data_IF_539776809171
#
_entry.id   IF_539776809171
#
_cell.length_a   1.000
_cell.length_b   1.000
_cell.length_c   1.000
_cell.angle_alpha   90.00
_cell.angle_beta   90.00
_cell.angle_gamma   90.00
#
_symmetry.space_group_name_H-M   'P 1'
#
loop_
_entity.id
_entity.type
_entity.pdbx_description
1 polymer ?
#
# COMPACT_ATOMS: atom_id res chain seq x y z
N UNK A 1 11.18 11.89 -20.34
CA UNK A 1 11.05 11.47 -19.01
C UNK A 1 12.69 12.25 -18.40
N UNK A 2 12.77 12.20 -17.15
CA UNK A 2 13.53 13.36 -16.65
C UNK A 2 14.36 11.73 -16.08
N UNK A 3 15.60 12.03 -16.86
CA UNK A 3 16.81 10.72 -16.35
C UNK A 3 17.55 10.95 -14.87
N UNK A 4 17.52 10.49 -13.93
CA UNK A 4 18.31 10.69 -12.60
C UNK A 4 19.49 9.94 -12.22
N UNK A 5 20.75 10.17 -12.51
CA UNK A 5 21.71 9.51 -12.08
C UNK A 5 21.56 9.30 -10.29
N UNK A 6 21.76 7.74 -10.08
CA UNK A 6 21.99 7.34 -8.81
C UNK A 6 22.97 6.73 -8.37
N UNK A 7 24.21 6.76 -7.32
CA UNK A 7 24.87 6.19 -6.52
C UNK A 7 24.17 5.10 -5.93
N UNK A 8 24.54 4.18 -6.20
CA UNK A 8 24.10 3.26 -5.20
C UNK A 8 24.93 2.42 -3.86
N UNK A 9 24.42 1.81 -3.13
CA UNK A 9 25.57 0.59 -2.26
C UNK A 9 26.00 -0.79 -3.33
N UNK A 10 27.19 -0.77 -2.76
CA UNK A 10 27.45 -2.70 -3.78
C UNK A 10 26.30 -3.09 -3.15
N UNK A 11 25.81 -3.94 -2.04
CA UNK A 11 24.65 -4.77 -2.43
C UNK A 11 23.41 -4.36 -3.09
N UNK A 12 22.95 -2.99 -3.73
CA UNK A 12 21.84 -2.88 -4.28
C UNK A 12 22.26 -3.41 -5.93
N UNK A 13 23.61 -2.35 -6.22
CA UNK A 13 23.93 -3.43 -7.17
C UNK A 13 24.27 -4.55 -7.63
N UNK A 14 24.59 -4.94 -7.10
CA UNK A 14 24.14 -6.47 -7.47
C UNK A 14 23.35 -7.31 -6.80
N UNK A 15 22.45 -6.64 -6.23
CA UNK A 15 20.92 -7.05 -6.40
C UNK A 15 20.00 -7.06 -7.93
N UNK A 16 20.12 -5.55 -8.07
CA UNK A 16 19.62 -5.02 -9.61
C UNK A 16 20.18 -5.85 -10.54
N UNK A 17 21.62 -6.49 -10.50
CA UNK A 17 21.91 -6.70 -11.54
C UNK A 17 21.51 -8.74 -11.46
N UNK A 18 21.43 -9.30 -10.50
CA UNK A 18 20.89 -10.57 -10.20
C UNK A 18 19.45 -10.29 -10.89
N UNK A 19 18.73 -9.86 -10.61
CA UNK A 19 17.26 -9.49 -10.89
C UNK A 19 17.02 -9.02 -12.61
N UNK A 20 17.96 -8.53 -12.99
CA UNK A 20 17.94 -8.15 -14.82
C UNK A 20 18.50 -9.73 -15.03
N UNK A 21 19.88 -10.32 -14.93
CA UNK A 21 20.09 -11.56 -15.29
C UNK A 21 19.31 -12.67 -15.19
N UNK A 22 18.11 -12.83 -14.28
CA UNK A 22 17.32 -13.44 -13.73
C UNK A 22 16.04 -13.32 -14.81
N UNK A 23 16.31 -12.31 -16.03
CA UNK A 23 15.09 -12.08 -16.70
C UNK A 23 14.27 -11.49 -16.68
N UNK A 24 14.18 -11.73 -14.98
CA UNK A 24 12.72 -10.45 -14.62
C UNK A 24 12.29 -9.33 -14.78
N UNK A 25 13.59 -8.48 -15.24
CA UNK A 25 13.39 -7.08 -15.40
C UNK A 25 14.53 -6.90 -16.74
N UNK A 26 14.04 -6.01 -17.38
CA UNK A 26 14.75 -5.65 -18.78
C UNK A 26 15.76 -4.81 -18.89
N UNK A 27 15.63 -3.77 -17.33
CA UNK A 27 16.44 -3.12 -17.00
C UNK A 27 16.70 -2.81 -15.55
N UNK A 28 17.91 -1.97 -14.91
CA UNK A 28 18.15 -1.50 -13.72
C UNK A 28 17.01 -0.42 -13.20
N UNK A 29 16.95 0.03 -14.82
CA UNK A 29 15.55 1.32 -14.13
C UNK A 29 14.68 0.87 -14.14
N UNK A 30 13.89 -0.49 -14.69
CA UNK A 30 12.90 -0.99 -14.65
C UNK A 30 12.79 -1.57 -13.00
N UNK A 31 13.53 -2.08 -12.51
CA UNK A 31 13.76 -2.82 -10.75
C UNK A 31 13.45 -1.65 -9.98
N UNK A 32 14.22 -0.56 -9.99
CA UNK A 32 14.00 0.67 -9.52
C UNK A 32 12.71 0.83 -9.60
N UNK A 33 12.40 1.73 -10.82
CA UNK A 33 10.52 1.86 -10.84
C UNK A 33 9.33 0.57 -10.13
N UNK A 34 10.03 -0.02 -10.44
CA UNK A 34 8.86 -1.47 -10.21
C UNK A 34 9.21 -1.21 -7.80
N UNK A 35 10.39 -0.79 -7.51
CA UNK A 35 10.65 -0.81 -6.14
C UNK A 35 9.99 0.21 -5.68
N UNK A 36 9.87 1.58 -6.53
CA UNK A 36 9.40 3.25 -6.02
C UNK A 36 7.98 2.90 -5.97
N UNK A 37 7.33 1.68 -6.80
CA UNK A 37 5.59 1.55 -6.91
C UNK A 37 4.79 1.09 -5.74
N UNK A 38 5.88 -0.03 -5.51
CA UNK A 38 5.86 -0.56 -4.25
C UNK A 38 5.97 -0.01 -3.24
N UNK A 39 6.75 0.99 -2.98
CA UNK A 39 7.12 1.37 -1.60
C UNK A 39 6.06 2.50 -1.90
N UNK A 40 5.72 3.10 -3.06
CA UNK A 40 4.18 4.50 -2.99
C UNK A 40 2.85 3.99 -2.47
N UNK A 41 2.70 2.34 -2.90
CA UNK A 41 1.47 1.94 -2.83
C UNK A 41 1.36 1.72 -1.16
N UNK A 42 2.58 0.91 -0.56
CA UNK A 42 2.99 1.02 0.78
C UNK A 42 2.31 1.77 1.72
N UNK A 43 2.98 3.24 1.54
CA UNK A 43 2.89 4.27 2.11
C UNK A 43 1.56 4.71 2.15
N UNK A 44 0.64 5.03 0.93
CA UNK A 44 -0.03 4.90 1.17
C UNK A 44 -1.72 4.32 1.82
N UNK A 45 -1.18 2.95 1.45
CA UNK A 45 -2.09 2.24 2.38
C UNK A 45 -1.60 2.55 3.86
N UNK A 46 -1.03 2.47 4.28
CA UNK A 46 -0.44 3.03 5.55
C UNK A 46 -0.95 4.38 6.20
N UNK A 47 -0.79 5.38 5.46
CA UNK A 47 -1.81 6.47 5.55
C UNK A 47 -2.89 6.67 5.26
N UNK A 48 -3.75 5.90 4.42
CA UNK A 48 -5.33 5.84 4.64
C UNK A 48 -5.39 4.73 5.71
N UNK A 49 -4.78 3.68 6.23
CA UNK A 49 -4.82 2.84 7.72
C UNK A 49 -5.08 3.88 9.15
N UNK A 50 -3.64 4.95 8.54
CA UNK A 50 -3.89 5.76 10.31
C UNK A 50 -4.65 6.84 10.00
N UNK A 51 -5.14 7.16 8.43
CA UNK A 51 -6.06 8.34 8.24
C UNK A 51 -7.62 7.49 9.31
N UNK A 52 -8.19 6.14 8.73
CA UNK A 52 -9.21 5.33 9.55
C UNK A 52 -9.14 5.16 11.14
N UNK A 53 -8.25 4.83 11.55
CA UNK A 53 -7.65 4.86 12.48
C UNK A 53 -8.28 6.21 13.77
N UNK A 54 -7.71 7.15 13.57
CA UNK A 54 -7.64 8.34 14.13
C UNK A 54 -9.17 8.74 14.05
N UNK A 55 -9.94 8.58 12.75
CA UNK A 55 -11.48 8.99 12.88
C UNK A 55 -12.11 7.80 14.04
N UNK A 56 -11.91 6.79 13.75
CA UNK A 56 -12.60 5.86 14.66
C UNK A 56 -12.16 6.29 16.27
N UNK A 57 -10.73 6.48 16.29
CA UNK A 57 -10.39 6.84 17.66
C UNK A 57 -11.26 8.41 18.20
N UNK A 58 -11.48 9.23 17.45
CA UNK A 58 -12.08 10.24 17.67
C UNK A 58 -13.81 10.09 17.88
N UNK A 59 -14.27 9.23 16.93
CA UNK A 59 -15.83 8.77 17.10
C UNK A 59 -16.27 7.70 18.39
N UNK A 60 -15.15 7.30 18.46
CA UNK A 60 -14.97 6.48 20.20
C UNK A 60 -15.38 7.30 21.35
N UNK A 61 -14.13 8.40 21.30
CA UNK A 61 -13.94 9.20 22.21
C UNK A 61 -15.41 10.13 22.53
N UNK A 62 -16.12 10.44 21.63
CA UNK A 62 -17.34 11.43 21.29
C UNK A 62 -18.58 10.08 21.55
N UNK A 63 -18.29 9.12 21.75
CA UNK A 63 -19.49 8.59 22.25
C UNK A 63 -20.43 7.38 20.51
N UNK A 64 -19.85 7.97 19.28
CA UNK A 64 -20.48 7.80 18.60
C UNK A 64 -20.05 6.17 17.94
N UNK A 65 -21.03 5.14 18.54
CA UNK A 65 -20.76 3.85 18.06
C UNK A 65 -21.98 3.51 17.17
N UNK A 66 -21.40 2.34 16.73
CA UNK A 66 -22.86 1.50 15.84
C UNK A 66 -23.95 0.84 17.32
N UNK A 67 -25.17 1.72 17.44
CA UNK A 67 -25.78 0.90 17.95
C UNK A 67 -26.72 -0.42 17.28
N UNK A 68 -27.15 -1.54 18.66
CA UNK A 68 -27.16 -3.01 17.93
C UNK A 68 -26.66 -3.25 16.25
N UNK A 69 -25.15 -3.35 16.24
CA UNK A 69 -24.73 -3.92 15.46
C UNK A 69 -25.10 -5.52 15.65
N UNK A 70 -25.66 -5.93 14.70
CA UNK A 70 -25.71 -7.62 14.24
C UNK A 70 -24.71 -7.65 12.52
N UNK A 71 -24.00 -8.70 12.57
CA UNK A 71 -23.51 -9.53 11.37
C UNK A 71 -24.22 -9.80 10.51
N UNK A 72 -25.31 -10.42 10.75
CA UNK A 72 -26.42 -10.89 10.16
C UNK A 72 -27.41 -10.09 9.33
N UNK A 73 -28.07 -8.80 10.62
CA UNK A 73 -28.68 -7.83 9.65
C UNK A 73 -27.38 -7.13 8.37
N UNK A 74 -26.29 -6.65 8.67
CA UNK A 74 -25.57 -5.75 7.68
C UNK A 74 -25.64 -6.78 6.49
N UNK A 75 -25.43 -8.55 6.35
CA UNK A 75 -25.25 -9.59 5.31
C UNK A 75 -26.79 -9.35 4.61
N UNK A 76 -27.81 -9.72 5.22
CA UNK A 76 -29.27 -9.43 4.58
C UNK A 76 -29.04 -7.63 4.31
N UNK A 77 -29.03 -6.97 4.57
CA UNK A 77 -28.83 -5.32 4.05
C UNK A 77 -28.25 -5.23 2.45
N UNK A 78 -27.29 -5.61 2.84
CA UNK A 78 -25.66 -5.70 1.70
C UNK A 78 -26.29 -6.48 0.35
N UNK A 79 -26.75 -7.61 0.14
CA UNK A 79 -27.49 -8.56 -0.28
C UNK A 79 -28.84 -8.27 -0.75
N UNK A 80 -29.66 -7.10 -0.19
CA UNK A 80 -30.86 -6.82 -0.86
C UNK A 80 -30.34 -5.20 -1.50
N UNK A 81 -29.42 -4.93 -1.31
CA UNK A 81 -28.93 -3.85 -2.09
C UNK A 81 -28.80 -4.04 -3.47
N UNK A 82 -28.47 -5.30 -3.83
CA UNK A 82 -27.82 -5.99 -4.91
C UNK A 82 -29.20 -6.26 -6.30
#
# INVERSE_FOLDING_TARGET
MATTSLSLGEHWEVFIRNEVSSGRYGSASEVVRDALRAMEERKSKLEALRTHLAQGAEQARAGEFVDDFSMDALINDLDSEA
#
